data_IF_599089852589
#
_entry.id   IF_599089852589
#
_cell.length_a   1.000
_cell.length_b   1.000
_cell.length_c   1.000
_cell.angle_alpha   90.00
_cell.angle_beta   90.00
_cell.angle_gamma   90.00
#
_symmetry.space_group_name_H-M   'P 1'
#
loop_
_entity.id
_entity.type
_entity.pdbx_description
1 polymer ?
#
# COMPACT_ATOMS: atom_id res chain seq x y z
N UNK A 1 21.96 13.73 -14.66
CA UNK A 1 20.64 13.16 -15.15
C UNK A 1 21.07 11.79 -15.74
N UNK A 2 22.09 11.81 -16.68
CA UNK A 2 22.29 10.57 -17.70
C UNK A 2 22.53 8.87 -17.17
N UNK A 3 23.23 9.44 -15.86
CA UNK A 3 23.50 8.22 -14.70
C UNK A 3 22.60 7.37 -14.37
N UNK A 4 21.49 8.22 -13.73
CA UNK A 4 20.36 7.69 -13.37
C UNK A 4 19.33 6.96 -14.03
N UNK A 5 19.35 7.37 -15.82
CA UNK A 5 18.58 6.97 -16.83
C UNK A 5 19.03 5.84 -17.11
N UNK A 6 20.68 5.40 -17.35
CA UNK A 6 21.71 4.43 -17.46
C UNK A 6 21.44 3.31 -16.30
N UNK A 7 21.30 3.75 -15.03
CA UNK A 7 20.65 3.02 -14.24
C UNK A 7 19.77 2.33 -14.25
N UNK A 8 18.47 2.86 -14.52
CA UNK A 8 16.97 2.44 -14.56
C UNK A 8 16.89 1.56 -15.89
N UNK A 9 17.47 2.19 -17.05
CA UNK A 9 17.40 0.93 -18.19
C UNK A 9 17.84 -0.32 -17.74
N UNK A 10 19.34 -0.38 -17.01
CA UNK A 10 19.97 -2.07 -16.94
C UNK A 10 19.25 -2.34 -15.85
N UNK A 11 18.24 -1.98 -14.50
CA UNK A 11 17.54 -2.48 -13.73
C UNK A 11 15.93 -2.59 -14.14
N UNK A 12 15.50 -2.32 -15.58
CA UNK A 12 14.25 -2.39 -16.00
C UNK A 12 14.48 -3.63 -16.88
N UNK A 13 16.11 -3.48 -17.50
CA UNK A 13 16.47 -5.10 -18.66
C UNK A 13 16.89 -6.43 -17.55
N UNK A 14 16.81 -5.83 -16.48
CA UNK A 14 17.36 -7.44 -15.71
C UNK A 14 16.19 -7.98 -15.86
N UNK A 15 16.68 -9.63 -16.55
CA UNK A 15 15.36 -10.61 -16.72
C UNK A 15 14.75 -11.06 -15.87
N UNK A 16 14.90 -11.08 -14.52
CA UNK A 16 14.17 -11.54 -13.66
C UNK A 16 13.01 -10.28 -13.12
N UNK A 17 13.28 -8.86 -12.71
CA UNK A 17 12.57 -7.48 -12.93
C UNK A 17 11.58 -8.04 -13.80
N UNK A 18 11.99 -8.20 -15.49
CA UNK A 18 10.65 -8.42 -16.37
C UNK A 18 9.71 -9.22 -16.04
N UNK A 19 10.57 -10.81 -15.24
CA UNK A 19 9.83 -11.81 -15.27
C UNK A 19 8.87 -11.39 -14.47
N UNK A 20 9.03 -10.54 -13.00
CA UNK A 20 8.49 -10.41 -11.80
C UNK A 20 7.31 -9.37 -12.60
N UNK A 21 7.61 -8.45 -13.02
CA UNK A 21 6.70 -7.33 -14.08
C UNK A 21 5.98 -7.76 -14.91
N UNK A 22 5.88 -9.35 -15.18
CA UNK A 22 5.23 -9.31 -16.06
C UNK A 22 3.50 -10.44 -15.28
N UNK A 23 3.44 -10.10 -14.35
CA UNK A 23 2.43 -10.45 -13.56
C UNK A 23 1.37 -9.45 -13.39
N UNK A 24 -0.09 -9.89 -13.57
CA UNK A 24 -1.00 -8.75 -13.54
C UNK A 24 -0.96 -7.89 -11.83
N UNK A 25 -0.78 -8.94 -10.69
CA UNK A 25 -0.94 -8.43 -9.19
C UNK A 25 0.06 -7.14 -9.62
N UNK A 26 1.11 -7.45 -9.88
CA UNK A 26 2.54 -7.15 -9.49
C UNK A 26 2.30 -5.56 -9.31
N UNK A 27 1.46 -4.71 -9.72
CA UNK A 27 2.27 -3.38 -9.35
C UNK A 27 1.18 -3.14 -7.75
N UNK A 28 0.49 -4.17 -7.48
CA UNK A 28 -0.12 -4.06 -6.36
C UNK A 28 1.03 -4.33 -5.07
N UNK A 29 2.03 -5.55 -5.17
CA UNK A 29 2.89 -5.66 -4.46
C UNK A 29 3.85 -4.63 -4.40
N UNK A 30 4.06 -3.90 -5.18
CA UNK A 30 5.37 -2.60 -5.37
C UNK A 30 4.62 -1.08 -4.59
N UNK A 31 3.01 -1.28 -4.76
CA UNK A 31 2.63 -0.20 -4.39
C UNK A 31 2.13 -0.39 -2.33
N UNK A 32 2.15 -1.63 -2.32
CA UNK A 32 2.22 -2.71 -1.01
C UNK A 32 4.01 -2.12 -0.34
N UNK A 33 5.04 -2.70 -1.16
CA UNK A 33 5.98 -2.33 -0.51
C UNK A 33 6.75 -1.18 -0.38
N UNK A 34 6.18 0.13 -1.12
CA UNK A 34 6.14 1.48 -1.19
C UNK A 34 6.03 1.96 0.85
N UNK A 35 4.59 1.56 0.91
CA UNK A 35 3.70 1.70 2.06
C UNK A 35 4.78 1.35 3.51
N UNK A 36 5.18 -0.13 3.11
CA UNK A 36 5.93 -1.00 4.02
C UNK A 36 7.66 0.52 4.41
N UNK A 37 7.96 0.47 2.97
CA UNK A 37 9.15 1.20 3.86
C UNK A 37 9.10 2.39 3.49
N UNK A 38 7.84 3.50 3.55
CA UNK A 38 7.65 4.70 3.91
C UNK A 38 6.99 4.52 5.86
N UNK A 39 6.89 3.48 6.20
CA UNK A 39 6.05 3.23 7.35
C UNK A 39 7.28 3.42 8.07
N UNK A 40 8.08 2.79 7.73
CA UNK A 40 9.55 1.89 8.32
C UNK A 40 10.56 2.92 8.33
N UNK A 41 10.76 3.59 7.25
CA UNK A 41 11.98 4.75 6.83
C UNK A 41 11.24 6.08 8.07
N UNK A 42 10.27 6.42 8.22
CA UNK A 42 9.57 7.70 8.52
C UNK A 42 9.98 7.33 9.89
N UNK A 43 10.40 6.71 10.64
CA UNK A 43 11.67 6.29 11.87
C UNK A 43 12.33 7.54 11.97
N UNK A 44 13.09 7.65 10.31
CA UNK A 44 14.11 8.39 10.60
C UNK A 44 14.25 10.18 10.17
N UNK A 45 13.10 10.48 9.90
CA UNK A 45 12.10 11.98 9.45
C UNK A 45 12.21 12.52 11.79
N UNK A 46 12.73 11.95 12.46
CA UNK A 46 12.76 12.53 13.75
C UNK A 46 11.73 13.07 13.99
N UNK A 47 10.13 12.88 13.57
CA UNK A 47 8.99 13.50 13.87
C UNK A 47 8.14 12.48 14.71
N UNK A 48 7.37 13.28 15.89
CA UNK A 48 6.86 12.90 16.53
C UNK A 48 6.02 11.83 16.56
N UNK A 49 6.05 10.27 17.37
CA UNK A 49 5.46 9.31 17.24
C UNK A 49 3.96 9.23 16.46
N UNK A 50 2.99 10.22 17.34
CA UNK A 50 1.66 10.57 16.99
C UNK A 50 1.63 11.25 15.27
N UNK A 51 2.03 12.04 14.79
CA UNK A 51 2.46 12.75 13.76
C UNK A 51 2.55 11.37 12.34
N UNK A 52 3.47 10.67 13.02
CA UNK A 52 3.91 9.25 12.52
C UNK A 52 2.76 8.18 12.18
N UNK A 53 2.41 8.15 12.77
CA UNK A 53 1.03 7.21 13.15
C UNK A 53 -0.64 7.62 12.23
N UNK A 54 -0.58 9.13 12.23
CA UNK A 54 -1.86 10.10 12.05
C UNK A 54 -1.42 10.39 10.32
N UNK A 55 -0.06 10.57 10.14
CA UNK A 55 0.15 10.72 8.52
C UNK A 55 0.75 9.92 7.64
N UNK A 56 1.08 8.64 8.13
CA UNK A 56 1.29 7.60 7.14
C UNK A 56 0.02 6.47 7.05
N UNK A 57 -0.99 6.37 8.99
CA UNK A 57 -1.92 5.52 8.37
C UNK A 57 -3.30 6.37 8.00
N UNK A 58 -3.18 7.47 8.13
CA UNK A 58 -4.20 7.97 7.37
C UNK A 58 -4.22 8.85 5.98
N UNK A 59 -3.19 9.50 5.58
CA UNK A 59 -2.97 9.94 4.17
C UNK A 59 -2.07 9.28 3.32
N UNK A 60 -0.98 8.72 3.99
CA UNK A 60 -0.53 7.77 2.63
C UNK A 60 -0.99 6.34 2.69
N UNK A 61 -2.02 6.21 3.64
CA UNK A 61 -2.86 4.96 3.70
C UNK A 61 -3.72 4.83 2.65
N UNK A 62 -4.23 5.69 3.03
CA UNK A 62 -5.86 6.41 1.95
C UNK A 62 -5.22 6.62 0.81
N UNK A 63 -4.02 7.22 0.18
CA UNK A 63 -3.29 7.62 -1.45
C UNK A 63 -2.80 6.10 -1.76
N UNK A 64 -2.45 5.26 -0.92
CA UNK A 64 -1.84 3.98 -1.34
C UNK A 64 -3.03 3.02 -1.75
N UNK A 65 -3.96 3.50 -1.07
CA UNK A 65 -5.44 2.26 -1.03
C UNK A 65 -6.00 2.51 -2.23
N UNK A 66 -6.00 3.90 -2.23
CA UNK A 66 -7.12 4.47 -3.58
C UNK A 66 -6.13 3.58 -4.79
N UNK A 67 -4.93 4.09 -4.86
CA UNK A 67 -4.12 3.85 -5.76
C UNK A 67 -4.12 2.20 -6.44
N UNK A 68 -3.88 1.23 -5.63
CA UNK A 68 -4.28 -0.06 -5.34
C UNK A 68 -5.67 -0.80 -5.82
N UNK A 69 -6.50 0.33 -4.96
CA UNK A 69 -8.00 -0.43 -5.89
C UNK A 69 -8.12 -0.09 -7.24
N UNK A 70 -7.66 1.47 -7.75
CA UNK A 70 -8.09 1.47 -9.33
C UNK A 70 -6.58 0.43 -9.97
N UNK A 71 -5.38 0.12 -9.57
CA UNK A 71 -5.05 -0.99 -10.39
C UNK A 71 -5.57 -2.32 -10.33
N UNK A 72 -6.34 -2.78 -9.19
CA UNK A 72 -7.21 -3.83 -9.07
C UNK A 72 -7.76 -3.95 -10.31
N UNK A 73 -8.79 -2.75 -10.35
CA UNK A 73 -9.83 -2.55 -11.16
C UNK A 73 -9.68 -2.28 -12.68
N UNK A 74 -8.48 -1.49 -12.75
CA UNK A 74 -7.99 -1.26 -14.36
C UNK A 74 -7.70 -2.97 -15.13
N UNK A 75 -6.90 -3.91 -14.16
CA UNK A 75 -6.01 -5.40 -14.48
C UNK A 75 -7.44 -5.98 -14.09
N UNK A 76 -8.39 -5.70 -13.84
CA UNK A 76 -9.65 -6.69 -13.87
C UNK A 76 -8.93 -8.14 -12.91
N UNK A 77 -8.15 -7.45 -11.46
CA UNK A 77 -7.93 -8.51 -11.06
C UNK A 77 -8.52 -9.05 -9.72
N UNK A 78 -9.12 -9.97 -9.51
CA UNK A 78 -9.61 -11.01 -8.21
C UNK A 78 -9.36 -10.00 -7.08
N UNK A 79 -10.79 -9.52 -6.96
CA UNK A 79 -11.38 -9.15 -5.30
C UNK A 79 -10.52 -9.34 -4.42
N UNK A 80 -10.23 -10.83 -3.98
CA UNK A 80 -9.54 -10.90 -2.62
C UNK A 80 -8.46 -9.95 -2.20
N UNK A 81 -7.53 -9.33 -3.84
CA UNK A 81 -6.18 -8.59 -3.66
C UNK A 81 -6.45 -7.20 -2.92
N UNK A 82 -7.69 -6.74 -2.66
CA UNK A 82 -7.86 -5.67 -1.77
C UNK A 82 -7.79 -5.99 -0.47
N UNK A 83 -7.75 -7.27 -0.03
CA UNK A 83 -7.32 -7.76 1.67
C UNK A 83 -6.06 -7.49 1.61
N UNK A 84 -5.28 -7.56 0.39
CA UNK A 84 -3.50 -7.70 0.28
C UNK A 84 -3.31 -6.50 1.27
N UNK A 85 -3.39 -5.18 0.68
CA UNK A 85 -3.16 -4.05 1.65
C UNK A 85 -3.08 -4.01 2.83
N UNK A 86 -4.49 -4.21 3.16
CA UNK A 86 -4.78 -4.09 5.24
C UNK A 86 -4.09 -5.01 5.65
N UNK A 87 -3.67 -6.29 5.40
CA UNK A 87 -3.53 -7.36 5.70
C UNK A 87 -1.81 -7.06 6.10
N UNK A 88 -0.96 -6.76 5.01
CA UNK A 88 -0.23 -6.22 5.21
C UNK A 88 0.31 -4.89 6.37
N UNK A 89 -0.34 -3.85 6.05
CA UNK A 89 -0.88 -2.92 7.00
C UNK A 89 -0.72 -3.35 8.48
N UNK A 90 -1.72 -4.26 8.38
CA UNK A 90 -1.80 -4.95 9.83
C UNK A 90 -0.45 -5.54 10.50
N UNK A 91 -0.19 -6.28 9.91
CA UNK A 91 1.44 -6.90 9.99
C UNK A 91 2.32 -5.72 10.32
N UNK A 92 2.46 -4.62 9.85
CA UNK A 92 3.41 -3.44 9.68
C UNK A 92 2.83 -2.33 11.45
N UNK A 93 1.56 -2.35 11.63
CA UNK A 93 1.28 -1.69 12.70
C UNK A 93 1.30 -2.77 14.10
N UNK A 94 1.43 -3.63 13.78
CA UNK A 94 1.07 -4.73 14.86
C UNK A 94 3.12 -5.14 14.97
N UNK A 95 3.82 -4.88 14.24
CA UNK A 95 5.31 -5.16 14.67
C UNK A 95 5.78 -3.83 14.85
N UNK A 96 5.31 -2.77 14.59
CA UNK A 96 6.11 -1.41 15.25
C UNK A 96 4.80 -0.44 15.86
N UNK A 97 3.86 -0.48 16.13
CA UNK A 97 2.86 0.12 16.97
C UNK A 97 1.89 -0.21 17.65
N UNK A 98 2.42 -1.51 18.14
CA UNK A 98 1.06 -2.79 18.65
C UNK A 98 2.05 -1.95 20.30
N UNK A 99 2.47 -1.16 20.82
CA UNK A 99 2.21 -0.59 21.97
C UNK A 99 1.28 0.39 21.96
N UNK A 100 1.05 1.09 21.00
CA UNK A 100 0.50 2.17 21.00
C UNK A 100 -1.28 2.36 20.05
N UNK A 101 -2.00 1.54 19.55
CA UNK A 101 -3.33 1.33 19.04
C UNK A 101 -3.79 0.13 17.97
N UNK A 102 -4.19 -0.74 18.99
CA UNK A 102 -5.62 -1.53 18.55
C UNK A 102 -6.54 -1.02 18.34
N UNK A 103 -6.84 0.02 18.71
CA UNK A 103 -8.04 0.97 18.35
C UNK A 103 -8.41 1.78 16.18
N UNK A 104 -6.75 1.84 16.23
CA UNK A 104 -6.59 2.20 14.39
C UNK A 104 -7.33 0.94 13.52
N UNK A 105 -6.62 -0.11 14.01
CA UNK A 105 -6.90 -1.46 13.41
C UNK A 105 -8.36 -1.18 13.34
N UNK A 106 -9.46 -1.49 14.07
CA UNK A 106 -11.20 -1.39 14.20
C UNK A 106 -11.17 -0.05 13.47
N UNK A 107 -10.53 0.99 13.29
CA UNK A 107 -11.12 2.26 12.70
C UNK A 107 -11.09 1.85 10.95
N UNK A 108 -9.96 1.02 10.88
CA UNK A 108 -9.32 0.46 9.08
C UNK A 108 -9.99 -0.75 8.49
N UNK A 109 -11.02 -1.68 9.50
CA UNK A 109 -11.86 -3.02 9.15
C UNK A 109 -13.20 -1.95 8.75
N UNK A 110 -13.48 -1.26 9.55
CA UNK A 110 -14.94 -0.21 9.54
C UNK A 110 -14.65 0.33 7.87
N UNK A 111 -13.58 1.46 7.59
CA UNK A 111 -13.75 2.50 6.47
C UNK A 111 -13.44 0.97 5.06
N UNK A 112 -12.64 -0.05 5.32
CA UNK A 112 -12.68 -0.65 4.04
C UNK A 112 -13.89 -1.20 4.22
N UNK A 113 -14.70 -2.23 5.18
CA UNK A 113 -15.84 -2.21 4.68
C UNK A 113 -16.56 -0.93 4.32
N UNK A 114 -16.68 -0.05 4.38
CA UNK A 114 -17.38 0.97 3.75
C UNK A 114 -17.06 0.83 2.44
N UNK A 115 -15.82 1.00 2.05
CA UNK A 115 -15.54 1.37 0.81
C UNK A 115 -15.60 0.22 -0.05
N UNK A 116 -16.40 -1.19 0.44
CA UNK A 116 -16.16 -2.53 -0.18
C UNK A 116 -17.88 -2.08 -0.80
N UNK A 117 -18.46 -1.31 0.22
CA UNK A 117 -20.01 -0.81 -0.16
C UNK A 117 -20.57 -0.49 -1.28
N UNK A 118 -19.49 0.50 -1.55
CA UNK A 118 -19.49 1.91 -3.00
C UNK A 118 -20.38 1.03 -4.34
N UNK A 119 -19.59 -0.35 -3.84
CA UNK A 119 -19.66 -0.83 -5.57
C UNK A 119 -21.20 -1.75 -5.75
N UNK A 120 -21.47 -1.23 -4.70
CA UNK A 120 -22.88 -2.48 -4.53
C UNK A 120 -24.48 -0.99 -4.47
N UNK A 121 -24.03 0.60 -4.59
CA UNK A 121 -24.81 1.29 -4.32
C UNK A 121 -25.29 2.34 -5.20
N UNK A 122 -24.33 2.07 -6.02
CA UNK A 122 -24.36 3.00 -7.66
C UNK A 122 -25.25 1.67 -8.42
N UNK A 123 -25.91 0.68 -8.40
CA UNK A 123 -26.45 -0.07 -9.60
C UNK A 123 -28.07 -0.07 -8.86
N UNK A 124 -28.66 0.85 -8.96
CA UNK A 124 -30.42 1.31 -9.15
C UNK A 124 -30.42 2.04 -10.55
#
# INVERSE_FOLDING_TARGET
MAKLQLAKKKILEASWIKKLNSYSFMPVIWWTLLLVLLAYGSSLLQIKLTWRVGFIFIILNSLISYQVGKVINDRNLKKYWLLFLPIVFLLVVLSRYAKYNLVLIIIYLIMEFFGSLKGNIYKN
#
